data_IF_276272389460
#
_entry.id   IF_276272389460
#
_cell.length_a   1.000
_cell.length_b   1.000
_cell.length_c   1.000
_cell.angle_alpha   90.00
_cell.angle_beta   90.00
_cell.angle_gamma   90.00
#
_symmetry.space_group_name_H-M   'P 1'
#
loop_
_entity.id
_entity.type
_entity.pdbx_description
1 polymer ?
#
# COMPACT_ATOMS: atom_id res chain seq x y z
N UNK A 1 11.37 -21.11 10.27
CA UNK A 1 10.85 -19.69 9.81
C UNK A 1 9.43 -19.64 10.31
N UNK A 2 8.99 -18.40 10.85
CA UNK A 2 7.85 -18.21 12.11
C UNK A 2 6.69 -17.90 10.89
N UNK A 3 5.55 -18.69 11.00
CA UNK A 3 4.21 -18.35 10.49
C UNK A 3 3.86 -16.64 10.88
N UNK A 4 4.05 -15.96 11.54
CA UNK A 4 3.64 -14.79 11.17
C UNK A 4 4.78 -14.01 10.44
N UNK A 5 5.95 -14.47 9.89
CA UNK A 5 6.69 -14.14 8.67
C UNK A 5 5.75 -13.88 7.23
N UNK A 6 5.65 -15.54 7.03
CA UNK A 6 4.70 -15.59 5.84
C UNK A 6 3.76 -14.80 5.43
N UNK A 7 2.63 -14.57 7.09
CA UNK A 7 1.24 -13.62 6.93
C UNK A 7 1.54 -11.94 6.28
N UNK A 8 2.69 -11.33 7.23
CA UNK A 8 3.26 -10.14 6.62
C UNK A 8 4.00 -9.75 5.68
N UNK A 9 4.80 -11.01 5.36
CA UNK A 9 5.30 -10.78 3.74
C UNK A 9 4.73 -9.91 2.59
N UNK A 10 3.93 -9.76 2.65
CA UNK A 10 2.94 -8.81 1.42
C UNK A 10 3.05 -7.07 2.04
N UNK A 11 3.11 -6.72 3.41
CA UNK A 11 3.81 -5.68 4.05
C UNK A 11 5.20 -5.07 3.75
N UNK A 12 5.79 -6.14 3.63
CA UNK A 12 7.66 -6.04 3.12
C UNK A 12 7.64 -5.06 2.07
N UNK A 13 6.93 -4.33 1.31
CA UNK A 13 7.41 -3.43 0.40
C UNK A 13 7.69 -1.82 1.51
N UNK A 14 6.94 -1.85 2.34
CA UNK A 14 6.99 -0.88 3.34
C UNK A 14 9.12 -0.61 4.05
N UNK A 15 9.40 -1.94 3.89
CA UNK A 15 11.07 -2.51 4.16
C UNK A 15 11.62 -1.95 3.65
N UNK A 16 11.68 -2.05 2.34
CA UNK A 16 12.51 -1.46 1.38
C UNK A 16 13.39 -0.22 1.43
N UNK A 17 14.58 0.02 1.49
CA UNK A 17 15.36 1.05 1.74
C UNK A 17 16.33 1.32 0.16
N UNK A 18 16.47 2.75 -0.13
CA UNK A 18 17.56 3.41 -0.76
C UNK A 18 16.57 3.72 -2.22
N UNK A 19 15.34 3.71 -2.06
CA UNK A 19 14.62 3.99 -3.67
C UNK A 19 14.18 5.51 -3.70
N UNK A 20 14.61 6.18 -4.11
CA UNK A 20 14.31 7.76 -4.49
C UNK A 20 12.69 7.91 -3.75
N UNK A 21 12.41 9.18 -2.79
CA UNK A 21 11.16 9.51 -2.38
C UNK A 21 10.23 8.51 -1.78
N UNK A 22 10.31 7.09 -2.19
CA UNK A 22 9.46 6.21 -1.21
C UNK A 22 8.85 6.93 0.02
N UNK A 23 9.55 7.36 0.86
CA UNK A 23 9.12 8.09 2.23
C UNK A 23 8.07 8.91 1.81
N UNK A 24 7.91 9.76 0.92
CA UNK A 24 7.23 10.13 0.90
C UNK A 24 6.08 10.04 0.31
N UNK A 25 6.02 9.16 -0.71
CA UNK A 25 4.88 8.42 -1.60
C UNK A 25 3.76 7.46 -0.36
N UNK A 26 4.98 6.95 0.58
CA UNK A 26 4.24 5.69 1.31
C UNK A 26 3.64 6.52 2.36
N UNK A 27 3.85 7.50 3.15
CA UNK A 27 3.79 8.09 4.42
C UNK A 27 3.15 9.69 4.11
N UNK A 28 3.85 10.59 3.36
CA UNK A 28 4.03 12.17 3.73
C UNK A 28 2.81 12.41 3.05
N UNK A 29 2.44 12.38 1.75
CA UNK A 29 1.44 12.50 0.74
C UNK A 29 0.08 11.74 0.99
N UNK A 30 0.39 10.74 1.73
CA UNK A 30 -1.20 10.13 1.85
C UNK A 30 -1.27 11.03 3.30
N UNK A 31 -0.75 11.56 4.02
CA UNK A 31 -0.85 12.01 4.97
C UNK A 31 -1.56 13.54 5.24
N UNK A 32 -0.69 14.31 4.29
CA UNK A 32 -1.11 15.61 3.27
C UNK A 32 -2.42 15.44 2.80
N UNK A 33 -2.56 14.59 2.00
CA UNK A 33 -4.21 14.45 1.22
C UNK A 33 -5.13 14.01 2.15
N UNK A 34 -4.96 13.34 3.43
CA UNK A 34 -5.76 13.08 4.57
C UNK A 34 -6.47 14.32 5.23
N UNK A 35 -5.44 14.70 5.73
CA UNK A 35 -5.73 16.26 6.52
C UNK A 35 -6.34 17.10 5.29
N UNK A 36 -5.70 17.25 4.39
CA UNK A 36 -6.73 18.48 3.14
C UNK A 36 -7.80 17.66 3.25
N UNK A 37 -8.23 16.55 3.12
CA UNK A 37 -9.78 15.71 2.72
C UNK A 37 -10.55 16.06 3.92
N UNK A 38 -9.53 15.84 5.15
CA UNK A 38 -10.81 16.22 6.45
C UNK A 38 -10.98 17.77 6.90
N UNK A 39 -9.77 18.37 7.02
CA UNK A 39 -10.00 19.67 6.92
C UNK A 39 -11.19 20.42 6.14
N UNK A 40 -11.10 20.12 4.71
CA UNK A 40 -12.34 20.38 4.09
C UNK A 40 -13.63 19.61 4.59
N UNK A 41 -13.89 18.75 4.98
CA UNK A 41 -15.09 18.66 5.75
C UNK A 41 -15.12 19.03 6.69
N UNK A 42 -14.52 19.18 7.16
CA UNK A 42 -14.69 19.74 8.78
C UNK A 42 -15.13 21.35 8.68
N UNK A 43 -13.93 22.29 7.28
CA UNK A 43 -14.93 23.54 6.90
C UNK A 43 -16.00 23.93 6.73
N UNK A 44 -16.54 22.85 5.77
CA UNK A 44 -17.97 22.88 5.58
C UNK A 44 -18.97 22.47 6.39
N UNK A 45 -18.61 22.14 8.15
CA UNK A 45 -19.29 21.93 9.33
C UNK A 45 -19.75 20.57 8.40
N UNK A 46 -19.56 19.81 7.70
CA UNK A 46 -20.19 18.55 6.84
C UNK A 46 -20.59 17.06 8.72
N UNK A 47 -21.32 16.56 8.67
CA UNK A 47 -21.16 15.75 9.53
C UNK A 47 -20.43 14.32 9.15
N UNK A 48 -19.81 13.91 9.65
CA UNK A 48 -19.11 12.48 9.73
C UNK A 48 -19.74 11.54 9.07
N UNK A 49 -21.00 11.42 9.84
CA UNK A 49 -21.86 10.29 9.85
C UNK A 49 -22.50 10.26 8.36
N UNK A 50 -22.74 10.85 7.47
CA UNK A 50 -23.35 11.72 6.17
C UNK A 50 -22.07 11.02 5.66
N UNK A 51 -20.55 11.05 5.80
CA UNK A 51 -19.87 10.57 4.53
C UNK A 51 -19.59 8.84 5.01
N UNK A 52 -20.18 8.30 5.86
CA UNK A 52 -20.54 7.04 6.36
C UNK A 52 -21.89 6.13 6.06
N UNK A 53 -23.11 6.92 5.85
CA UNK A 53 -24.15 6.28 5.25
C UNK A 53 -24.29 6.00 4.06
N UNK A 54 -25.25 4.68 4.18
CA UNK A 54 -25.82 4.88 2.78
C UNK A 54 -25.69 5.75 1.48
N UNK A 55 -24.73 5.84 0.16
CA UNK A 55 -24.46 6.44 -0.25
C UNK A 55 -23.23 7.96 -0.34
N UNK A 56 -22.90 7.55 1.17
CA UNK A 56 -21.54 8.57 1.14
C UNK A 56 -20.34 8.11 1.02
N UNK A 57 -19.58 9.01 0.63
CA UNK A 57 -17.87 8.73 0.30
C UNK A 57 -17.13 7.31 0.77
N UNK A 58 -17.18 7.24 1.79
CA UNK A 58 -16.61 6.13 2.32
C UNK A 58 -17.15 4.28 1.75
N UNK A 59 -18.96 4.96 1.52
CA UNK A 59 -19.47 3.50 0.82
C UNK A 59 -18.88 3.28 -0.70
N UNK A 60 -18.73 4.48 -1.50
CA UNK A 60 -18.43 4.55 -2.46
C UNK A 60 -16.86 4.51 -2.93
N UNK A 61 -15.97 4.66 -2.12
CA UNK A 61 -14.37 4.62 -1.86
C UNK A 61 -14.33 2.92 -1.75
N UNK A 62 -14.86 2.12 -0.55
CA UNK A 62 -15.24 1.27 -0.53
C UNK A 62 -15.62 0.30 -2.11
N UNK A 63 -16.51 0.50 -2.08
CA UNK A 63 -17.10 -0.40 -3.63
C UNK A 63 -16.04 -0.26 -4.30
N UNK A 64 -15.33 1.07 -4.73
CA UNK A 64 -14.14 0.88 -6.00
C UNK A 64 -13.00 0.30 -5.25
N UNK A 65 -12.83 0.14 -4.08
CA UNK A 65 -11.33 -0.92 -3.70
C UNK A 65 -11.79 -2.08 -3.59
N UNK A 66 -13.10 -2.56 -3.50
CA UNK A 66 -13.61 -3.82 -3.80
C UNK A 66 -13.08 -4.77 -4.73
N UNK A 67 -13.06 -4.45 -5.79
CA UNK A 67 -12.14 -4.81 -7.17
C UNK A 67 -10.72 -4.70 -7.59
N UNK A 68 -10.25 -3.79 -6.82
CA UNK A 68 -8.52 -3.30 -6.35
C UNK A 68 -7.65 -4.75 -6.23
N UNK A 69 -8.06 -5.86 -5.13
CA UNK A 69 -6.92 -6.61 -5.32
C UNK A 69 -6.61 -7.83 -6.06
N UNK A 70 -8.22 -8.24 -7.13
CA UNK A 70 -7.90 -8.91 -8.15
C UNK A 70 -7.12 -8.32 -9.48
N UNK A 71 -7.47 -7.02 -9.72
CA UNK A 71 -6.64 -6.09 -10.63
C UNK A 71 -4.52 -6.44 -10.37
N UNK A 72 -4.62 -5.75 -8.45
CA UNK A 72 -3.17 -5.92 -8.24
C UNK A 72 -2.56 -7.56 -8.75
N UNK A 73 -3.51 -8.40 -8.38
CA UNK A 73 -3.37 -9.94 -8.59
C UNK A 73 -2.93 -10.45 -9.76
N UNK A 74 -3.50 -10.05 -10.63
CA UNK A 74 -3.14 -9.99 -12.30
C UNK A 74 -2.15 -9.66 -12.60
N UNK A 75 -2.23 -7.81 -12.15
CA UNK A 75 -0.75 -7.05 -12.52
C UNK A 75 0.71 -7.84 -11.93
N UNK A 76 0.62 -8.63 -10.59
CA UNK A 76 1.53 -9.26 -10.01
C UNK A 76 1.89 -10.31 -10.80
N UNK A 77 0.90 -11.00 -11.48
CA UNK A 77 0.97 -12.68 -12.03
C UNK A 77 1.28 -12.05 -13.31
N UNK A 78 1.17 -11.12 -14.32
CA UNK A 78 2.09 -10.78 -15.07
C UNK A 78 3.21 -9.91 -15.37
N UNK A 79 3.68 -9.74 -14.01
CA UNK A 79 5.15 -9.28 -14.02
C UNK A 79 5.93 -10.21 -13.51
N UNK A 80 4.96 -11.38 -13.03
CA UNK A 80 6.19 -12.17 -12.41
C UNK A 80 6.36 -13.22 -13.33
N UNK A 81 5.48 -13.60 -14.46
CA UNK A 81 5.98 -14.20 -15.80
C UNK A 81 6.35 -13.32 -17.39
N UNK A 82 6.81 -11.96 -16.77
CA UNK A 82 6.95 -11.60 -17.98
C UNK A 82 8.76 -11.78 -18.39
N UNK A 83 9.12 -12.64 -19.66
CA UNK A 83 9.95 -12.93 -20.07
C UNK A 83 11.38 -11.63 -20.49
N UNK A 84 11.67 -10.95 -19.91
CA UNK A 84 11.90 -10.00 -20.01
C UNK A 84 13.37 -9.72 -19.19
N UNK A 85 14.51 -9.50 -19.94
CA UNK A 85 15.66 -9.37 -18.95
C UNK A 85 15.90 -8.16 -18.64
N UNK A 86 15.20 -6.98 -19.13
CA UNK A 86 15.25 -5.61 -18.61
C UNK A 86 14.65 -5.34 -16.93
N UNK A 87 13.78 -6.33 -16.63
CA UNK A 87 12.73 -6.00 -15.86
C UNK A 87 13.33 -7.06 -14.90
N UNK A 88 14.14 -7.67 -14.76
CA UNK A 88 15.44 -8.26 -13.85
C UNK A 88 16.85 -7.86 -13.27
N UNK A 89 17.18 -6.35 -14.08
CA UNK A 89 17.69 -5.65 -13.77
C UNK A 89 17.71 -4.93 -12.32
N UNK A 90 18.83 -4.78 -11.36
CA UNK A 90 18.88 -3.66 -10.71
C UNK A 90 17.78 -2.55 -10.56
N UNK A 91 17.57 -1.89 -9.73
CA UNK A 91 16.58 -1.01 -9.50
C UNK A 91 17.59 0.40 -9.36
N UNK A 92 18.52 0.71 -10.17
CA UNK A 92 19.36 1.75 -10.46
C UNK A 92 19.02 3.20 -9.92
N UNK A 93 19.06 3.69 -8.64
CA UNK A 93 19.13 5.02 -8.26
C UNK A 93 20.67 5.76 -8.03
N UNK A 94 20.22 7.20 -8.19
CA UNK A 94 21.95 8.20 -8.26
C UNK A 94 22.32 8.05 -6.47
N UNK A 95 21.40 7.09 -5.63
CA UNK A 95 21.97 7.00 -4.14
C UNK A 95 22.42 5.46 -4.15
N UNK A 96 22.80 5.16 -5.21
CA UNK A 96 23.44 3.41 -5.19
C UNK A 96 22.06 2.45 -5.12
N UNK A 97 21.38 0.96 -5.20
CA UNK A 97 20.97 0.28 -5.25
C UNK A 97 20.03 0.01 -3.99
N UNK A 98 18.65 0.25 -3.91
CA UNK A 98 17.88 -0.37 -3.10
C UNK A 98 17.66 -1.82 -2.80
N UNK A 99 17.51 -1.85 -1.41
CA UNK A 99 17.47 -3.05 -1.12
C UNK A 99 16.85 -3.49 -0.11
N UNK A 100 16.87 -5.03 0.85
CA UNK A 100 15.98 -5.50 1.58
C UNK A 100 17.29 -6.11 2.48
N UNK A 101 16.59 -6.11 3.69
CA UNK A 101 17.09 -7.16 4.30
C UNK A 101 16.57 -8.31 4.97
N UNK A 102 17.12 -9.64 3.90
CA UNK A 102 16.96 -11.23 3.98
C UNK A 102 17.33 -11.74 5.64
N UNK A 103 16.18 -11.96 6.06
CA UNK A 103 16.53 -12.57 7.29
C UNK A 103 16.59 -14.50 7.55
N UNK A 104 18.11 -15.06 7.09
CA UNK A 104 18.35 -16.46 7.14
C UNK A 104 18.61 -16.82 8.20
N UNK A 105 18.83 -18.39 8.32
CA UNK A 105 19.11 -19.02 9.41
C UNK A 105 20.34 -20.15 8.35
N UNK A 106 21.71 -20.01 8.98
CA UNK A 106 22.55 -20.09 8.84
C UNK A 106 22.52 -22.21 9.24
N UNK A 107 23.13 -23.25 8.53
CA UNK A 107 23.28 -24.37 8.95
C UNK A 107 23.51 -24.73 10.65
N UNK A 108 24.23 -23.85 11.26
CA UNK A 108 24.68 -23.84 12.45
C UNK A 108 23.20 -23.58 13.07
N UNK A 109 22.48 -23.04 12.82
CA UNK A 109 21.09 -22.18 13.86
C UNK A 109 21.47 -20.86 14.00
N UNK A 110 22.16 -19.86 13.32
CA UNK A 110 22.49 -18.41 14.07
C UNK A 110 21.78 -18.41 12.61
N UNK A 111 20.99 -16.61 13.00
CA UNK A 111 20.54 -16.11 12.43
C UNK A 111 21.05 -15.28 11.63
N UNK A 112 21.24 -14.55 10.60
CA UNK A 112 21.76 -13.87 10.05
C UNK A 112 20.76 -12.97 9.10
N UNK A 113 21.37 -11.64 8.81
CA UNK A 113 20.79 -10.65 7.77
C UNK A 113 21.89 -10.10 6.79
N UNK A 114 21.61 -10.80 5.39
CA UNK A 114 22.07 -10.22 4.42
C UNK A 114 20.80 -9.11 3.74
N UNK A 115 21.96 -7.78 3.12
CA UNK A 115 21.70 -7.45 2.26
C UNK A 115 21.49 -7.57 0.82
N UNK A 116 20.71 -7.57 0.40
CA UNK A 116 20.12 -7.99 -1.13
C UNK A 116 19.70 -7.14 -2.12
N UNK A 117 19.89 -6.61 -3.10
CA UNK A 117 19.45 -5.57 -3.96
C UNK A 117 18.23 -5.82 -4.48
N UNK A 118 17.38 -4.98 -4.75
CA UNK A 118 16.34 -4.98 -5.32
C UNK A 118 16.45 -5.04 -7.18
N UNK A 119 16.11 -6.53 -7.59
CA UNK A 119 15.52 -5.95 -8.98
C UNK A 119 14.34 -5.10 -9.46
N UNK A 120 13.84 -4.85 -10.20
CA UNK A 120 12.94 -4.11 -10.68
C UNK A 120 11.36 -4.76 -10.92
N UNK A 121 11.50 -6.22 -11.12
CA UNK A 121 10.53 -7.22 -11.13
C UNK A 121 10.21 -7.16 -9.05
N UNK A 122 11.47 -7.57 -8.51
CA UNK A 122 10.91 -7.85 -7.38
C UNK A 122 10.30 -6.62 -6.22
N UNK A 123 11.09 -5.41 -6.92
CA UNK A 123 10.12 -4.46 -6.15
C UNK A 123 9.06 -4.31 -6.86
N UNK A 124 8.19 -4.53 -7.88
CA UNK A 124 6.86 -4.04 -8.00
C UNK A 124 6.36 -5.29 -8.09
N UNK A 125 6.47 -6.51 -7.98
CA UNK A 125 5.96 -7.48 -7.42
C UNK A 125 6.03 -7.36 -5.53
N UNK A 126 6.56 -6.86 -4.84
CA UNK A 126 6.39 -6.50 -3.68
C UNK A 126 5.08 -5.31 -3.60
N UNK A 127 5.55 -4.13 -4.37
CA UNK A 127 4.57 -2.92 -4.42
C UNK A 127 3.12 -3.30 -4.90
N UNK A 128 2.73 -4.05 -5.57
CA UNK A 128 1.69 -4.93 -6.01
C UNK A 128 0.65 -5.88 -5.08
N UNK A 129 2.02 -6.80 -4.28
CA UNK A 129 1.42 -7.67 -3.28
C UNK A 129 1.04 -6.16 -2.10
N UNK A 130 1.82 -5.59 -1.46
CA UNK A 130 1.46 -4.64 -0.71
C UNK A 130 0.09 -3.86 -0.92
N UNK A 131 -0.44 -3.79 -2.14
CA UNK A 131 -1.54 -2.80 -2.81
C UNK A 131 -2.55 -3.55 -2.47
N UNK A 132 -2.41 -4.97 -2.72
CA UNK A 132 -3.27 -6.18 -2.78
C UNK A 132 -3.43 -6.19 -1.29
N UNK A 133 -3.06 -6.71 -0.43
CA UNK A 133 -2.66 -6.64 1.25
C UNK A 133 -3.46 -5.37 2.27
N UNK A 134 -3.49 -4.40 1.39
CA UNK A 134 -3.78 -3.09 2.07
C UNK A 134 -5.34 -2.63 1.36
N UNK A 135 -5.69 -3.24 -0.35
CA UNK A 135 -7.27 -3.15 -0.07
C UNK A 135 -7.61 -4.15 0.83
N UNK A 136 -7.54 -5.53 0.79
CA UNK A 136 -8.54 -6.34 1.47
C UNK A 136 -8.22 -5.75 2.82
N UNK A 137 -7.24 -5.49 3.49
CA UNK A 137 -6.94 -4.98 5.02
C UNK A 137 -8.30 -3.57 4.72
N UNK A 138 -8.43 -2.51 4.05
CA UNK A 138 -9.38 -1.51 4.35
C UNK A 138 -10.55 -2.37 4.33
N UNK A 139 -10.41 -2.91 3.00
CA UNK A 139 -12.77 -3.63 3.16
C UNK A 139 -12.79 -4.71 4.43
N UNK A 140 -11.95 -5.25 4.91
CA UNK A 140 -11.94 -6.28 5.88
C UNK A 140 -12.45 -4.88 7.19
N UNK A 141 -11.64 -4.22 7.22
CA UNK A 141 -11.54 -2.92 8.57
C UNK A 141 -13.21 -2.27 8.24
N UNK A 142 -13.40 -2.10 7.09
CA UNK A 142 -15.03 -1.55 6.36
C UNK A 142 -16.21 -2.31 6.68
N UNK A 143 -15.92 -3.18 6.82
CA UNK A 143 -17.06 -4.14 6.99
C UNK A 143 -16.96 -4.73 8.65
N UNK A 144 -16.05 -4.41 9.44
CA UNK A 144 -16.17 -4.69 10.76
C UNK A 144 -16.57 -3.32 11.62
N UNK A 145 -15.92 -2.37 11.12
CA UNK A 145 -15.86 -1.04 11.90
C UNK A 145 -17.59 -0.60 11.61
N UNK A 146 -18.15 -0.48 10.73
CA UNK A 146 -19.43 0.33 10.14
C UNK A 146 -20.54 -0.43 10.79
N UNK A 147 -20.73 -1.58 10.83
CA UNK A 147 -22.10 -2.10 12.06
C UNK A 147 -21.53 -1.34 13.73
N UNK A 148 -20.55 -1.77 14.28
CA UNK A 148 -19.64 -0.81 15.07
C UNK A 148 -20.28 0.97 15.36
N UNK A 149 -20.19 2.03 14.14
CA UNK A 149 -20.35 2.83 14.40
C UNK A 149 -22.17 3.16 14.34
N UNK A 150 -22.52 2.54 13.66
CA UNK A 150 -24.55 2.44 13.03
C UNK A 150 -24.84 1.66 14.38
N UNK A 151 -24.49 0.93 15.29
CA UNK A 151 -25.02 1.09 16.62
C UNK A 151 -24.91 1.87 17.89
N UNK A 152 -22.99 2.06 18.19
CA UNK A 152 -22.84 2.85 18.79
C UNK A 152 -23.26 4.96 18.33
N UNK A 153 -23.32 5.05 17.44
CA UNK A 153 -24.13 6.41 16.58
C UNK A 153 -22.85 7.45 17.54
N UNK A 154 -21.67 7.36 17.89
CA UNK A 154 -20.43 8.47 18.32
C UNK A 154 -19.93 9.35 17.15
N UNK A 155 -19.92 10.52 17.31
CA UNK A 155 -19.54 11.22 16.32
C UNK A 155 -17.47 11.39 16.15
N UNK A 156 -17.23 11.02 17.58
CA UNK A 156 -15.64 10.65 17.85
C UNK A 156 -15.44 9.62 17.05
N UNK A 157 -15.89 8.76 17.24
CA UNK A 157 -15.43 7.16 16.54
C UNK A 157 -15.96 7.30 14.62
N UNK A 158 -17.28 8.28 14.36
CA UNK A 158 -17.27 8.12 13.18
C UNK A 158 -15.90 9.14 12.30
N UNK A 159 -15.56 10.27 13.04
CA UNK A 159 -14.47 10.94 12.74
C UNK A 159 -12.99 10.44 12.36
N UNK A 160 -12.82 9.58 13.73
CA UNK A 160 -11.70 8.82 13.89
C UNK A 160 -11.75 7.81 12.52
N UNK A 161 -12.78 7.04 12.49
CA UNK A 161 -12.94 6.10 11.69
C UNK A 161 -12.78 6.74 9.69
N UNK A 162 -12.95 7.72 9.95
CA UNK A 162 -13.13 8.53 8.56
C UNK A 162 -11.84 9.14 8.60
N UNK A 163 -10.78 9.60 8.98
CA UNK A 163 -9.43 9.86 9.01
C UNK A 163 -9.01 8.41 8.92
N UNK A 164 -8.68 7.55 9.23
CA UNK A 164 -8.52 5.64 9.36
C UNK A 164 -8.35 5.72 8.00
N UNK A 165 -9.39 5.41 7.83
CA UNK A 165 -10.20 5.12 6.58
C UNK A 165 -9.42 6.00 5.26
N UNK A 166 -10.00 7.07 5.61
CA UNK A 166 -8.84 8.15 4.32
C UNK A 166 -7.38 8.11 4.08
N UNK A 167 -6.79 8.19 5.50
CA UNK A 167 -5.31 7.94 5.36
C UNK A 167 -5.02 6.24 4.44
N UNK A 168 -5.44 5.09 4.66
CA UNK A 168 -5.32 4.02 4.02
C UNK A 168 -5.59 3.98 2.42
N UNK A 169 -6.97 4.59 2.25
CA UNK A 169 -7.30 4.71 0.94
C UNK A 169 -6.19 5.75 -0.11
N UNK A 170 -6.04 6.93 0.84
CA UNK A 170 -5.09 7.87 -0.08
C UNK A 170 -3.58 6.87 0.07
N UNK A 171 -3.22 6.11 1.18
CA UNK A 171 -2.05 5.53 0.71
C UNK A 171 -1.81 4.25 -0.44
N UNK A 172 -2.97 3.48 -0.50
CA UNK A 172 -3.46 2.75 -1.45
C UNK A 172 -3.23 3.76 -3.06
N UNK A 173 -4.19 4.48 -2.94
CA UNK A 173 -4.00 6.02 -4.22
C UNK A 173 -2.66 6.08 -4.98
N UNK A 174 -2.12 6.87 -4.07
CA UNK A 174 -0.74 6.94 -4.24
C UNK A 174 -0.24 6.27 -4.17
N UNK A 175 0.22 4.83 -3.86
CA UNK A 175 1.02 3.93 -4.22
C UNK A 175 0.74 3.23 -5.53
N UNK A 176 -0.65 3.36 -5.89
CA UNK A 176 -0.81 2.81 -6.83
C UNK A 176 0.07 3.59 -8.45
N UNK A 177 -0.41 4.96 -8.19
CA UNK A 177 0.26 5.62 -8.73
C UNK A 177 1.71 5.41 -9.07
N UNK A 178 2.70 5.83 -8.05
CA UNK A 178 3.62 4.94 -7.59
C UNK A 178 4.00 4.03 -9.02
N UNK A 179 3.65 2.90 -7.95
CA UNK A 179 3.29 1.27 -8.90
C UNK A 179 3.64 1.76 -11.01
N UNK A 180 2.07 2.51 -11.10
CA UNK A 180 1.83 2.80 -12.36
C UNK A 180 3.05 3.70 -13.02
N UNK A 181 3.52 4.65 -12.27
CA UNK A 181 5.08 5.58 -13.03
C UNK A 181 6.09 4.36 -13.04
N UNK A 182 6.12 3.16 -12.32
CA UNK A 182 7.28 2.49 -12.64
C UNK A 182 7.06 1.53 -13.44
N UNK A 183 5.77 0.89 -13.67
CA UNK A 183 5.68 0.41 -14.81
C UNK A 183 5.11 0.90 -16.47
N UNK A 184 4.64 2.39 -16.40
CA UNK A 184 4.31 2.67 -17.90
C UNK A 184 5.38 3.37 -18.04
N UNK A 185 6.71 4.13 -16.95
CA UNK A 185 7.99 4.84 -17.91
C UNK A 185 9.08 4.53 -17.55
N UNK A 186 9.22 3.94 -15.91
CA UNK A 186 10.32 3.47 -15.75
C UNK A 186 11.16 2.18 -16.27
N UNK A 187 10.11 0.98 -16.58
CA UNK A 187 10.26 0.03 -17.13
C UNK A 187 11.11 -0.17 -18.47
N UNK A 188 10.47 0.90 -19.48
CA UNK A 188 11.01 1.13 -20.13
C UNK A 188 12.19 1.82 -20.65
N UNK A 189 12.63 2.68 -19.63
CA UNK A 189 14.02 3.50 -19.41
C UNK A 189 14.98 2.33 -19.38
N UNK A 190 16.28 2.81 -20.15
CA UNK A 190 17.33 1.96 -20.20
C UNK A 190 18.06 1.88 -19.25
N UNK A 191 18.53 3.17 -18.59
CA UNK A 191 19.15 4.06 -17.39
C UNK A 191 19.00 3.18 -16.34
#
# INVERSE_FOLDING_TARGET
>A
MNIFHHLFRPFGYLSIKGVNGKFFYDWIIPLILTSITFLFFFFLEFPAQKLIEDGGVIKSMAYFINGLPGFYIAALAAIATFNRKQIDYPLINDKGNPYIYVTGVKENGSIYQSKEDLTRRLFLCMLFSFLTALSILIITLNSIVLPIISFKKSDLLSIGYCIVFGYFSWQLLVTTFFGLYYLGDRIHMNN
#
